data_IF_069797411039
#
_entry.id   IF_069797411039
#
_cell.length_a   1.000
_cell.length_b   1.000
_cell.length_c   1.000
_cell.angle_alpha   90.00
_cell.angle_beta   90.00
_cell.angle_gamma   90.00
#
_symmetry.space_group_name_H-M   'P 1'
#
loop_
_entity.id
_entity.type
_entity.pdbx_description
1 polymer ?
#
# COMPACT_ATOMS: atom_id res chain seq x y z
N UNK A 1 19.66 -29.21 15.13
CA UNK A 1 19.63 -29.07 13.88
C UNK A 1 19.92 -27.52 12.93
N UNK A 2 20.50 -26.77 13.79
CA UNK A 2 19.84 -25.29 13.15
C UNK A 2 20.68 -24.60 12.04
N UNK A 3 22.07 -25.45 11.84
CA UNK A 3 23.26 -24.66 11.20
C UNK A 3 22.64 -24.88 9.72
N UNK A 4 21.60 -25.50 9.37
CA UNK A 4 21.01 -25.50 8.12
C UNK A 4 20.80 -24.34 7.30
N UNK A 5 19.49 -23.63 9.05
CA UNK A 5 18.86 -22.50 8.48
C UNK A 5 19.61 -21.56 8.53
N UNK A 6 20.51 -21.47 9.72
CA UNK A 6 21.22 -20.41 10.06
C UNK A 6 22.12 -19.76 8.67
N UNK A 7 23.24 -20.79 8.11
CA UNK A 7 23.52 -20.81 6.77
C UNK A 7 23.06 -20.23 6.02
N UNK A 8 21.36 -20.61 5.33
CA UNK A 8 20.55 -20.44 4.50
C UNK A 8 20.06 -18.99 4.48
N UNK A 9 19.94 -18.74 5.77
CA UNK A 9 19.59 -17.22 5.89
C UNK A 9 20.96 -16.19 5.68
N UNK A 10 21.76 -16.59 5.87
CA UNK A 10 23.57 -16.37 5.59
C UNK A 10 23.57 -16.04 4.30
N UNK A 11 23.04 -16.74 3.19
CA UNK A 11 23.24 -16.73 1.94
C UNK A 11 21.91 -15.52 1.06
N UNK A 12 20.56 -15.49 2.28
CA UNK A 12 19.97 -14.31 1.99
C UNK A 12 19.92 -13.12 2.72
N UNK A 13 20.90 -13.14 3.39
CA UNK A 13 20.94 -11.53 4.07
C UNK A 13 20.40 -10.43 3.27
N UNK A 14 20.93 -10.55 2.07
CA UNK A 14 20.65 -9.29 0.99
C UNK A 14 18.99 -9.01 0.68
N UNK A 15 18.76 -10.47 0.77
CA UNK A 15 16.78 -10.53 0.58
C UNK A 15 16.24 -10.07 1.44
N UNK A 16 16.48 -10.19 3.17
CA UNK A 16 15.95 -9.22 4.14
C UNK A 16 16.59 -7.79 4.27
N UNK A 17 17.62 -7.66 3.72
CA UNK A 17 18.30 -5.91 4.04
C UNK A 17 17.15 -5.50 2.49
N UNK A 18 16.77 -5.94 2.04
CA UNK A 18 16.41 -5.22 0.96
C UNK A 18 14.47 -4.81 1.08
N UNK A 19 14.30 -5.98 2.05
CA UNK A 19 12.60 -5.76 2.64
C UNK A 19 12.51 -5.11 3.50
N UNK A 20 13.61 -4.73 4.40
CA UNK A 20 13.53 -3.83 5.63
C UNK A 20 14.02 -2.27 4.92
N UNK A 21 14.97 -2.08 4.28
CA UNK A 21 14.75 -0.87 4.01
C UNK A 21 13.92 -0.31 3.08
N UNK A 22 13.36 -1.40 2.55
CA UNK A 22 11.82 -1.15 2.14
C UNK A 22 10.82 -0.47 3.35
N UNK A 23 10.58 -1.04 3.75
CA UNK A 23 9.33 -1.27 4.92
C UNK A 23 10.30 0.06 5.67
N UNK A 24 11.22 0.62 5.65
CA UNK A 24 11.81 2.01 6.25
C UNK A 24 11.30 2.99 5.39
N UNK A 25 11.13 2.81 4.09
CA UNK A 25 11.25 4.12 3.00
C UNK A 25 9.63 3.83 3.20
N UNK A 26 8.91 3.26 3.02
CA UNK A 26 7.48 3.10 3.40
C UNK A 26 6.82 3.89 4.67
N UNK A 27 7.22 3.95 5.91
CA UNK A 27 6.95 4.05 6.97
C UNK A 27 7.53 5.56 7.33
N UNK A 28 8.48 6.22 6.64
CA UNK A 28 9.19 7.30 6.38
C UNK A 28 8.39 8.14 5.72
N UNK A 29 6.90 7.51 4.83
CA UNK A 29 5.77 8.26 3.98
C UNK A 29 5.37 8.69 4.57
N UNK A 30 4.98 8.57 6.17
CA UNK A 30 4.13 8.69 6.88
C UNK A 30 2.70 9.27 7.10
N UNK A 31 2.03 7.79 5.95
CA UNK A 31 0.53 8.32 5.38
C UNK A 31 -0.28 7.47 6.53
N UNK A 32 -0.90 7.70 7.23
CA UNK A 32 -2.45 7.64 7.53
C UNK A 32 -2.56 6.00 7.46
N UNK A 33 -2.67 4.85 8.57
CA UNK A 33 -2.96 3.29 8.39
C UNK A 33 -1.77 2.64 7.01
N UNK A 34 -0.98 3.48 6.84
CA UNK A 34 0.26 2.78 5.15
C UNK A 34 1.42 2.70 6.33
N UNK A 35 2.64 1.87 6.67
CA UNK A 35 1.83 0.49 7.11
C UNK A 35 0.66 0.73 8.18
N UNK A 36 -0.09 -0.74 8.48
CA UNK A 36 -1.32 -0.13 9.43
C UNK A 36 -0.62 -0.58 10.82
N UNK A 37 0.49 -0.35 11.71
CA UNK A 37 1.49 -0.40 12.82
C UNK A 37 1.32 0.97 12.99
N UNK A 38 1.26 1.42 14.44
CA UNK A 38 0.17 2.89 14.73
C UNK A 38 1.98 3.77 15.62
N UNK A 39 2.72 2.58 15.13
CA UNK A 39 3.98 3.61 15.69
C UNK A 39 5.22 3.50 14.70
N UNK A 40 6.67 4.08 14.59
CA UNK A 40 7.46 3.85 13.77
C UNK A 40 8.56 3.10 14.31
N UNK A 41 8.95 2.35 13.40
CA UNK A 41 9.98 1.17 13.25
C UNK A 41 9.03 -0.18 13.77
N UNK A 42 7.79 -0.34 13.96
CA UNK A 42 6.91 -1.40 14.44
C UNK A 42 6.42 -2.46 13.34
N UNK A 43 6.69 -2.22 12.06
CA UNK A 43 6.38 -2.87 11.15
C UNK A 43 7.96 -3.69 10.57
N UNK A 44 8.67 -2.87 10.90
CA UNK A 44 9.90 -3.47 11.01
C UNK A 44 10.53 -4.36 11.49
N UNK A 45 9.96 -4.31 13.10
CA UNK A 45 10.65 -4.76 14.21
C UNK A 45 9.39 -6.44 14.23
N UNK A 46 8.17 -5.95 13.77
CA UNK A 46 7.50 -7.44 13.51
C UNK A 46 8.15 -8.24 12.35
N UNK A 47 8.53 -7.68 11.70
CA UNK A 47 8.75 -8.64 9.96
C UNK A 47 10.03 -9.19 10.53
N UNK A 48 11.19 -8.43 11.19
CA UNK A 48 12.13 -8.96 11.92
C UNK A 48 12.09 -10.48 12.79
N UNK A 49 10.75 -10.39 13.64
CA UNK A 49 10.14 -10.57 14.63
C UNK A 49 10.09 -12.25 13.64
N UNK A 50 8.85 -11.99 12.86
CA UNK A 50 8.63 -13.40 12.04
C UNK A 50 10.02 -14.42 11.27
N UNK A 51 10.89 -13.66 10.75
CA UNK A 51 11.92 -14.16 10.15
C UNK A 51 12.97 -14.80 11.27
N UNK A 52 13.29 -14.14 12.03
CA UNK A 52 14.10 -14.72 13.61
C UNK A 52 13.01 -16.27 14.10
N UNK A 53 11.79 -16.28 13.89
CA UNK A 53 11.07 -17.46 14.92
C UNK A 53 10.97 -18.50 13.41
N UNK A 54 11.58 -18.19 12.63
CA UNK A 54 10.91 -18.94 11.54
C UNK A 54 11.84 -20.69 11.98
N UNK A 55 10.90 -21.31 11.35
CA UNK A 55 11.09 -23.08 12.27
C UNK A 55 12.13 -24.05 11.48
N UNK A 56 11.96 -23.62 10.12
CA UNK A 56 12.90 -24.17 9.20
C UNK A 56 13.31 -23.35 7.79
N UNK A 57 13.63 -23.73 7.08
CA UNK A 57 14.03 -23.19 5.92
C UNK A 57 12.61 -22.96 4.82
N UNK A 58 12.11 -23.64 4.81
CA UNK A 58 10.09 -23.44 4.21
C UNK A 58 9.37 -22.63 4.76
N UNK A 59 9.39 -22.60 5.94
CA UNK A 59 8.60 -21.49 6.75
C UNK A 59 9.30 -19.99 6.76
N UNK A 60 10.71 -19.75 6.68
CA UNK A 60 11.36 -18.47 6.10
C UNK A 60 11.16 -17.92 5.16
N UNK A 61 11.65 -19.35 3.91
CA UNK A 61 10.90 -18.65 2.67
C UNK A 61 9.66 -18.13 2.66
N UNK A 62 8.57 -19.11 3.16
CA UNK A 62 6.95 -18.17 3.23
C UNK A 62 7.27 -17.32 3.57
N UNK A 63 7.50 -16.87 5.17
CA UNK A 63 7.52 -15.57 5.75
C UNK A 63 7.90 -14.32 4.83
N UNK A 64 9.29 -14.62 3.87
CA UNK A 64 9.34 -13.68 3.18
C UNK A 64 8.57 -13.56 1.91
N UNK A 65 8.57 -14.43 1.71
CA UNK A 65 7.17 -14.63 0.18
C UNK A 65 5.44 -14.03 0.42
N UNK A 66 5.69 -13.67 1.67
CA UNK A 66 4.31 -13.15 2.58
C UNK A 66 4.58 -11.67 2.47
N UNK A 67 5.73 -11.40 3.35
CA UNK A 67 5.87 -10.39 3.68
C UNK A 67 6.43 -9.35 2.61
N UNK A 68 6.85 -10.00 1.43
CA UNK A 68 7.14 -9.24 0.32
C UNK A 68 5.74 -8.96 -0.55
N UNK A 69 4.76 -9.39 -0.22
CA UNK A 69 3.41 -9.32 -1.26
C UNK A 69 2.79 -8.35 -0.37
N UNK A 70 2.94 -7.95 0.86
CA UNK A 70 2.09 -7.64 1.70
C UNK A 70 2.86 -6.17 1.38
N UNK A 71 4.15 -5.77 1.42
CA UNK A 71 4.93 -4.32 1.64
C UNK A 71 4.73 -4.66 -0.06
N UNK A 72 4.78 -5.23 -1.04
CA UNK A 72 4.28 -4.66 -2.50
C UNK A 72 3.40 -3.74 -2.58
N UNK A 73 1.56 -4.45 -1.92
CA UNK A 73 0.57 -4.10 -1.84
C UNK A 73 0.46 -2.73 -1.33
N UNK A 74 1.50 -2.55 0.08
CA UNK A 74 1.17 -1.18 0.78
C UNK A 74 1.94 -0.10 0.24
N UNK A 75 2.77 -0.17 -0.66
CA UNK A 75 3.84 0.62 -1.09
C UNK A 75 3.09 0.95 -2.81
N UNK A 76 2.35 -0.01 -3.17
CA UNK A 76 1.20 0.39 -4.17
C UNK A 76 0.26 1.16 -3.65
N UNK A 77 -0.35 1.24 -2.80
CA UNK A 77 -1.46 1.87 -1.64
C UNK A 77 -1.00 3.17 -1.52
N UNK A 78 0.30 3.36 -1.35
CA UNK A 78 0.80 4.15 -0.62
C UNK A 78 1.31 5.43 -1.66
N UNK A 79 1.55 5.03 -2.88
CA UNK A 79 1.74 5.54 -4.03
C UNK A 79 0.02 6.08 -4.49
N UNK A 80 -0.95 5.72 -4.94
CA UNK A 80 -1.70 5.92 -5.17
C UNK A 80 -2.71 6.97 -4.29
N UNK A 81 -2.37 6.72 -2.43
CA UNK A 81 -3.01 7.90 -2.18
C UNK A 81 -2.62 9.12 -2.02
N UNK A 82 -1.30 9.09 -2.16
CA UNK A 82 -0.54 10.33 -2.61
C UNK A 82 -0.31 10.72 -3.98
N UNK A 83 -0.57 9.52 -5.23
CA UNK A 83 -1.29 10.16 -6.29
C UNK A 83 -2.29 10.96 -6.18
N UNK A 84 -3.43 10.72 -5.80
CA UNK A 84 -4.94 10.96 -5.56
C UNK A 84 -4.57 12.40 -5.05
N UNK A 85 -4.48 12.65 -3.55
CA UNK A 85 -3.85 13.75 -2.63
C UNK A 85 -3.20 14.68 -3.55
N UNK A 86 -2.01 14.34 -4.59
CA UNK A 86 -1.14 15.19 -5.45
C UNK A 86 -1.97 16.02 -6.61
N UNK A 87 -3.13 14.91 -7.04
CA UNK A 87 -3.72 15.34 -8.20
C UNK A 87 -5.11 16.12 -7.67
N UNK A 88 -5.24 16.33 -6.37
CA UNK A 88 -6.63 16.88 -5.92
C UNK A 88 -5.99 18.66 -5.55
N UNK A 89 -5.18 18.26 -4.45
CA UNK A 89 -4.62 19.97 -4.08
C UNK A 89 -3.72 20.53 -5.53
N UNK A 90 -3.69 19.98 -6.50
CA UNK A 90 -3.07 20.82 -7.74
C UNK A 90 -4.04 21.16 -8.64
N UNK A 91 -5.17 21.16 -8.32
CA UNK A 91 -6.32 21.31 -9.43
C UNK A 91 -6.30 22.76 -8.96
N UNK A 92 -6.59 24.01 -10.21
CA UNK A 92 -6.55 25.28 -10.15
C UNK A 92 -7.45 25.82 -8.80
N UNK A 93 -7.35 26.65 -8.23
CA UNK A 93 -8.06 27.18 -6.90
C UNK A 93 -9.52 27.16 -7.18
N UNK A 94 -9.80 27.31 -7.73
CA UNK A 94 -11.29 27.33 -8.60
C UNK A 94 -12.21 26.02 -8.34
N UNK A 95 -11.42 25.21 -9.10
CA UNK A 95 -11.95 24.16 -9.61
C UNK A 95 -11.81 22.95 -8.13
N UNK A 96 -10.71 23.16 -7.25
CA UNK A 96 -10.49 22.90 -5.89
C UNK A 96 -11.81 23.18 -4.91
N UNK A 97 -11.96 24.78 -4.61
CA UNK A 97 -12.87 24.65 -4.23
C UNK A 97 -14.55 24.26 -4.32
N UNK A 98 -14.52 24.02 -5.77
CA UNK A 98 -15.76 23.19 -5.98
C UNK A 98 -15.75 22.16 -5.60
N UNK A 99 -14.88 21.55 -6.05
CA UNK A 99 -14.84 20.19 -5.61
C UNK A 99 -15.07 19.79 -4.24
N UNK A 100 -14.26 20.51 -3.20
CA UNK A 100 -14.50 20.53 -1.74
C UNK A 100 -16.54 20.80 -1.48
N UNK A 101 -16.72 21.49 -2.01
CA UNK A 101 -18.20 22.09 -2.10
C UNK A 101 -19.30 20.66 -1.97
N UNK A 102 -18.84 20.11 -3.54
CA UNK A 102 -19.61 19.37 -4.25
C UNK A 102 -19.44 17.99 -3.60
N UNK A 103 -18.27 17.77 -2.79
CA UNK A 103 -17.81 16.08 -2.27
C UNK A 103 -17.88 16.20 -0.41
N UNK A 104 -18.17 15.59 0.01
CA UNK A 104 -17.95 14.82 1.64
C UNK A 104 -16.46 15.19 1.79
N UNK A 105 -15.54 15.41 1.15
CA UNK A 105 -14.40 15.35 1.58
C UNK A 105 -13.72 16.12 2.81
N UNK A 106 -13.06 16.16 3.38
CA UNK A 106 -12.69 17.10 4.59
C UNK A 106 -11.15 16.98 3.92
N UNK A 107 -10.66 18.18 3.89
CA UNK A 107 -9.33 19.28 3.30
C UNK A 107 -8.64 18.24 4.12
N UNK A 108 -8.43 18.49 5.44
CA UNK A 108 -7.82 18.02 6.36
C UNK A 108 -6.99 16.33 6.41
N UNK A 109 -7.79 15.58 5.86
CA UNK A 109 -8.20 14.40 5.74
C UNK A 109 -7.84 13.57 4.09
N UNK A 110 -7.69 14.05 3.49
CA UNK A 110 -7.73 13.49 2.09
C UNK A 110 -7.09 12.45 1.61
N UNK A 111 -5.84 12.17 2.31
CA UNK A 111 -5.27 11.13 2.11
C UNK A 111 -5.84 9.96 3.09
N UNK A 112 -6.62 10.32 4.17
CA UNK A 112 -7.26 9.13 4.87
C UNK A 112 -8.42 8.59 3.81
N UNK A 113 -9.35 9.49 3.34
CA UNK A 113 -10.19 9.54 2.91
C UNK A 113 -9.77 8.96 1.11
N UNK A 114 -8.37 8.80 1.05
CA UNK A 114 -7.59 8.17 -0.54
C UNK A 114 -7.90 6.95 -0.05
N UNK A 115 -6.97 6.81 1.21
CA UNK A 115 -6.74 5.12 1.73
C UNK A 115 -7.98 4.49 1.60
N UNK A 116 -9.03 5.05 2.10
CA UNK A 116 -10.72 4.56 2.69
C UNK A 116 -11.21 4.07 1.58
N UNK A 117 -11.25 5.09 0.21
CA UNK A 117 -11.57 4.47 -1.65
C UNK A 117 -10.72 3.32 -1.66
N UNK A 118 -9.27 2.98 -1.55
CA UNK A 118 -8.78 2.06 -2.15
C UNK A 118 -9.25 0.74 -1.57
N UNK A 119 -9.35 0.93 -0.11
CA UNK A 119 -9.84 -0.27 0.72
C UNK A 119 -11.18 -0.74 0.49
N UNK A 120 -12.02 0.02 0.04
CA UNK A 120 -13.00 -0.20 -0.17
C UNK A 120 -13.34 -0.76 -1.58
N UNK A 121 -12.66 -0.75 -2.37
CA UNK A 121 -13.20 -1.07 -3.96
C UNK A 121 -11.78 -1.99 -4.08
N UNK A 122 -11.11 -2.50 -3.22
CA UNK A 122 -10.48 -3.74 -2.57
C UNK A 122 -11.72 -4.67 -2.23
N UNK A 123 -12.04 -4.41 -1.43
CA UNK A 123 -12.89 -5.12 -0.53
C UNK A 123 -14.32 -5.80 -1.76
N UNK A 124 -14.52 -4.90 -2.75
CA UNK A 124 -15.82 -5.13 -3.66
C UNK A 124 -15.59 -6.07 -4.26
N UNK A 125 -14.09 -6.44 -4.47
CA UNK A 125 -13.76 -7.67 -5.08
C UNK A 125 -13.05 -8.67 -4.58
N UNK A 126 -13.18 -8.69 -2.96
CA UNK A 126 -12.72 -9.30 -2.32
C UNK A 126 -10.65 -9.37 -2.67
N UNK A 127 -10.36 -8.32 -2.56
CA UNK A 127 -8.86 -8.16 -2.72
C UNK A 127 -8.08 -7.68 -1.68
N UNK A 128 -8.94 -7.27 -0.71
CA UNK A 128 -8.28 -6.79 0.76
C UNK A 128 -7.44 -7.42 1.33
N UNK A 129 -7.71 -9.01 1.62
CA UNK A 129 -6.61 -10.13 1.90
C UNK A 129 -7.03 -10.92 1.00
N UNK A 130 -5.78 -10.75 -0.16
CA UNK A 130 -5.68 -12.17 -1.24
C UNK A 130 -5.16 -13.34 -0.85
N UNK A 131 -6.23 -13.87 -0.77
CA UNK A 131 -5.10 -15.72 -0.54
C UNK A 131 -4.49 -16.68 -1.03
N UNK A 132 -5.30 -16.66 -2.36
CA UNK A 132 -4.87 -17.33 -3.43
C UNK A 132 -3.67 -16.52 -4.30
N UNK A 133 -2.43 -17.33 -4.92
CA UNK A 133 -1.83 -16.57 -5.78
C UNK A 133 -2.48 -15.87 -6.56
N UNK A 134 -3.74 -16.39 -7.44
CA UNK A 134 -4.47 -15.82 -8.13
C UNK A 134 -5.19 -14.50 -7.76
N UNK A 135 -5.77 -14.45 -6.29
CA UNK A 135 -5.83 -12.81 -5.87
C UNK A 135 -4.97 -11.98 -5.73
N UNK A 136 -3.56 -12.81 -5.56
CA UNK A 136 -2.41 -11.80 -4.82
C UNK A 136 -2.02 -11.06 -6.60
N UNK A 137 -2.44 -12.00 -7.35
CA UNK A 137 -1.70 -11.49 -9.19
C UNK A 137 -3.14 -10.32 -9.08
N UNK A 138 -4.23 -10.12 -8.98
CA UNK A 138 -4.83 -9.97 -9.68
C UNK A 138 -4.73 -8.24 -8.72
N UNK A 139 -4.89 -8.38 -7.46
CA UNK A 139 -4.69 -7.39 -6.47
C UNK A 139 -3.21 -6.54 -7.17
N UNK A 140 -2.60 -7.00 -7.35
CA UNK A 140 -0.92 -6.43 -8.01
C UNK A 140 -1.34 -5.96 -8.78
N UNK A 141 -1.95 -6.29 -10.23
CA UNK A 141 -2.41 -5.85 -11.28
C UNK A 141 -3.43 -4.64 -11.41
N UNK A 142 -4.37 -4.60 -10.60
CA UNK A 142 -5.05 -3.89 -10.80
C UNK A 142 -4.51 -1.99 -9.76
N UNK A 143 -3.41 -2.54 -8.49
CA UNK A 143 -2.84 -1.44 -7.94
C UNK A 143 -2.44 -0.79 -9.29
N UNK A 144 -1.63 -1.51 -9.61
CA UNK A 144 -0.22 -1.48 -11.14
C UNK A 144 -1.35 0.12 -12.00
N UNK A 145 -2.51 -0.77 -12.20
CA UNK A 145 -3.34 -0.02 -13.37
C UNK A 145 -3.79 0.93 -12.97
N UNK A 146 -3.92 1.06 -11.77
CA UNK A 146 -4.42 2.37 -11.38
C UNK A 146 -3.36 3.56 -11.09
N UNK A 147 -2.29 3.07 -10.27
CA UNK A 147 -0.90 3.89 -10.64
C UNK A 147 -0.50 4.34 -11.91
N UNK A 148 -0.68 3.33 -12.90
CA UNK A 148 -0.39 4.28 -14.14
C UNK A 148 -1.19 4.71 -14.66
N UNK A 149 -2.72 5.11 -14.58
CA UNK A 149 -4.14 5.50 -14.71
C UNK A 149 -3.49 7.11 -14.55
N UNK A 150 -3.59 7.13 -13.13
CA UNK A 150 -3.23 8.30 -12.35
C UNK A 150 -2.10 8.97 -12.62
N UNK A 151 -1.00 8.35 -13.35
CA UNK A 151 0.48 8.94 -13.77
C UNK A 151 0.95 9.32 -15.13
N UNK A 152 -0.18 8.93 -16.04
CA UNK A 152 -0.40 8.94 -17.24
C UNK A 152 -1.59 9.82 -17.66
N UNK A 153 -2.32 10.43 -16.70
CA UNK A 153 -3.91 11.03 -16.91
C UNK A 153 -4.35 12.19 -16.37
N UNK A 154 -2.90 11.79 -14.84
CA UNK A 154 -3.56 13.13 -14.22
C UNK A 154 -5.32 13.57 -13.79
N UNK A 155 -5.35 14.67 -13.80
CA UNK A 155 -6.94 14.90 -13.19
C UNK A 155 -8.14 14.58 -14.30
N UNK A 156 -7.53 14.00 -15.68
CA UNK A 156 -8.26 13.22 -16.57
C UNK A 156 -7.98 11.48 -16.01
N UNK A 157 -7.66 10.84 -14.99
CA UNK A 157 -7.79 9.63 -14.76
C UNK A 157 -9.44 8.97 -14.00
N UNK A 158 -9.87 8.45 -14.70
CA UNK A 158 -11.06 7.39 -14.44
C UNK A 158 -10.86 7.27 -12.67
N UNK A 159 -9.72 6.48 -12.33
CA UNK A 159 -9.69 6.09 -10.57
C UNK A 159 -9.83 7.74 -9.94
N UNK A 160 -9.04 9.11 -10.43
CA UNK A 160 -9.99 10.20 -9.69
C UNK A 160 -11.36 10.54 -9.83
N UNK A 161 -11.55 10.38 -11.33
CA UNK A 161 -12.88 10.60 -11.14
C UNK A 161 -13.99 10.18 -10.36
N UNK A 162 -13.74 8.16 -10.17
CA UNK A 162 -14.40 7.86 -8.88
C UNK A 162 -14.21 7.77 -7.96
N UNK A 163 -13.24 8.46 -7.37
CA UNK A 163 -12.47 8.53 -5.66
C UNK A 163 -13.45 10.10 -5.79
N UNK A 164 -13.50 10.56 -6.80
CA UNK A 164 -14.61 12.21 -6.24
C UNK A 164 -16.07 11.90 -6.44
N UNK A 165 -16.35 10.66 -6.62
CA UNK A 165 -17.96 10.23 -7.25
C UNK A 165 -17.86 9.48 -6.24
N UNK A 166 -16.91 8.70 -5.52
CA UNK A 166 -17.51 7.92 -3.96
C UNK A 166 -18.00 8.83 -3.34
N UNK A 167 -17.11 10.22 -3.17
CA UNK A 167 -17.39 11.29 -2.07
C UNK A 167 -18.76 12.06 -2.46
N UNK A 168 -19.26 12.19 -3.65
CA UNK A 168 -20.26 13.09 -4.41
C UNK A 168 -21.66 13.06 -2.79
N UNK A 169 -21.70 14.29 -2.52
CA UNK A 169 -23.39 14.88 -2.06
C UNK A 169 -24.35 14.55 -2.94
N UNK A 170 -24.89 13.64 -2.13
CA UNK A 170 -26.71 13.52 -3.40
C UNK A 170 -27.57 14.85 -2.89
#
# INVERSE_FOLDING_TARGET
>A
MNGSLEHYRALNVGVEQDLIARIRVLENRMLPGIPPQLTDGEYEALVKSFLDHSLSIRHYESTLNTERFDLNVLERKADLVEGLWRILINEPSERFLEILKQTSLNEGQIKENALDFIEDFLQRFSLSDPRSNFDRRICESMLNSWNDDLNQRANQSLLYSEFLDYYSIH
#
